data_IF_166314241590
#
_entry.id   IF_166314241590
#
_cell.length_a   1.000
_cell.length_b   1.000
_cell.length_c   1.000
_cell.angle_alpha   90.00
_cell.angle_beta   90.00
_cell.angle_gamma   90.00
#
_symmetry.space_group_name_H-M   'P 1'
#
loop_
_entity.id
_entity.type
_entity.pdbx_description
1 polymer ?
#
# COMPACT_ATOMS: atom_id res chain seq x y z
N UNK A 1 11.36 37.75 -24.87
CA UNK A 1 11.41 36.94 -23.61
C UNK A 1 10.08 36.20 -22.68
N UNK A 2 9.03 36.98 -22.64
CA UNK A 2 7.92 36.74 -21.93
C UNK A 2 7.58 35.96 -22.25
N UNK A 3 6.85 35.23 -23.45
CA UNK A 3 6.21 34.28 -24.40
C UNK A 3 7.12 32.78 -23.90
N UNK A 4 8.03 32.83 -23.65
CA UNK A 4 8.64 31.43 -23.48
C UNK A 4 8.59 31.00 -21.82
N UNK A 5 8.65 32.16 -21.09
CA UNK A 5 8.12 32.06 -19.58
C UNK A 5 6.93 30.93 -19.22
N UNK A 6 5.99 31.52 -20.24
CA UNK A 6 4.62 31.47 -20.49
C UNK A 6 4.33 29.28 -21.08
N UNK A 7 5.04 29.35 -22.20
CA UNK A 7 5.11 27.97 -22.64
C UNK A 7 5.76 26.93 -21.74
N UNK A 8 6.97 27.17 -20.89
CA UNK A 8 7.44 26.16 -20.17
C UNK A 8 6.27 26.25 -18.49
N UNK A 9 6.04 27.07 -18.29
CA UNK A 9 5.23 26.67 -17.01
C UNK A 9 3.94 26.18 -17.43
N UNK A 10 3.40 26.01 -18.63
CA UNK A 10 2.22 25.30 -18.70
C UNK A 10 2.34 23.66 -19.30
N UNK A 11 4.15 23.46 -19.87
CA UNK A 11 4.54 22.00 -20.34
C UNK A 11 4.47 21.93 -18.73
N UNK A 12 5.64 22.50 -17.48
CA UNK A 12 5.79 21.89 -16.29
C UNK A 12 4.47 21.62 -15.54
N UNK A 13 3.40 22.45 -15.58
CA UNK A 13 1.89 22.04 -14.78
C UNK A 13 1.70 21.13 -15.32
N UNK A 14 1.76 20.90 -16.56
CA UNK A 14 1.18 19.66 -17.06
C UNK A 14 1.49 18.16 -16.82
N UNK A 15 2.56 18.25 -17.13
CA UNK A 15 3.47 17.43 -16.42
C UNK A 15 3.34 16.92 -15.08
N UNK A 16 3.46 17.97 -14.09
CA UNK A 16 3.10 17.58 -12.95
C UNK A 16 1.61 16.90 -12.30
N UNK A 17 0.65 17.60 -13.08
CA UNK A 17 -1.04 17.45 -12.89
C UNK A 17 -0.68 16.01 -13.01
N UNK A 18 -0.42 15.58 -14.49
CA UNK A 18 -0.43 14.26 -15.07
C UNK A 18 0.13 13.41 -14.09
N UNK A 19 1.46 13.54 -13.62
CA UNK A 19 2.08 12.66 -12.71
C UNK A 19 1.82 12.83 -11.66
N UNK A 20 0.54 14.04 -10.46
CA UNK A 20 0.00 14.09 -9.53
C UNK A 20 -1.35 13.03 -9.73
N UNK A 21 -1.73 12.83 -11.02
CA UNK A 21 -3.14 11.90 -10.92
C UNK A 21 -2.43 10.59 -11.59
N UNK A 22 -1.28 10.30 -12.17
CA UNK A 22 -0.89 8.46 -11.69
C UNK A 22 -0.25 8.37 -10.99
N UNK A 23 -0.05 8.88 -9.93
CA UNK A 23 0.49 8.21 -8.79
C UNK A 23 -1.05 8.54 -7.86
N UNK A 24 -1.91 8.98 -7.71
CA UNK A 24 -3.29 8.76 -7.03
C UNK A 24 -3.69 7.72 -7.41
N UNK A 25 -3.73 7.57 -9.40
CA UNK A 25 -4.47 6.24 -9.69
C UNK A 25 -3.50 4.99 -9.54
N UNK A 26 -2.35 5.04 -9.31
CA UNK A 26 -1.58 4.24 -8.71
C UNK A 26 -1.47 3.56 -7.44
N UNK A 27 -1.79 5.15 -6.05
CA UNK A 27 -2.21 4.52 -5.00
C UNK A 27 -3.43 4.34 -4.76
N UNK A 28 -4.37 3.84 -5.73
CA UNK A 28 -5.94 3.60 -5.67
C UNK A 28 -5.24 2.13 -5.97
N UNK A 29 -4.86 1.58 -7.35
CA UNK A 29 -4.91 0.25 -7.58
C UNK A 29 -4.28 -0.77 -6.62
N UNK A 30 -2.81 0.19 -6.31
CA UNK A 30 -2.37 -0.62 -4.78
C UNK A 30 -2.88 -1.23 -4.10
N UNK A 31 -4.16 -0.19 -3.07
CA UNK A 31 -4.78 -0.35 -2.31
C UNK A 31 -5.54 -1.26 -2.41
N UNK A 32 -6.31 -1.41 -3.50
CA UNK A 32 -7.35 -2.76 -3.94
C UNK A 32 -6.46 -3.66 -4.18
N UNK A 33 -5.58 -3.84 -4.60
CA UNK A 33 -4.62 -4.88 -4.72
C UNK A 33 -4.07 -5.36 -3.46
N UNK A 34 -3.65 -4.72 -2.79
CA UNK A 34 -3.59 -5.22 -1.23
C UNK A 34 -5.25 -5.94 -0.33
N UNK A 35 -6.10 -5.04 -0.34
CA UNK A 35 -7.30 -5.32 0.13
C UNK A 35 -7.71 -6.59 -0.73
N UNK A 36 -7.35 -7.11 -2.30
CA UNK A 36 -7.85 -8.22 -2.54
C UNK A 36 -6.81 -9.37 -1.92
N UNK A 37 -5.67 -9.18 -2.25
CA UNK A 37 -4.49 -10.60 -1.63
C UNK A 37 -5.08 -10.60 0.01
N UNK A 38 -5.69 -9.61 0.70
CA UNK A 38 -5.39 -9.62 2.27
C UNK A 38 -7.25 -10.33 2.40
N UNK A 39 -8.01 -9.78 1.76
CA UNK A 39 -9.23 -10.71 1.58
C UNK A 39 -9.20 -11.68 1.26
N UNK A 40 -8.87 -12.26 -0.13
CA UNK A 40 -8.72 -13.39 -0.23
C UNK A 40 -7.93 -14.48 0.76
N UNK A 41 -6.51 -14.02 1.57
CA UNK A 41 -6.08 -14.42 2.50
C UNK A 41 -6.96 -15.23 3.73
N UNK A 42 -7.50 -13.88 4.30
CA UNK A 42 -8.88 -14.49 5.12
C UNK A 42 -9.88 -15.48 4.87
N UNK A 43 -10.39 -15.45 4.01
CA UNK A 43 -11.33 -16.14 2.99
C UNK A 43 -10.64 -17.39 2.65
N UNK A 44 -9.65 -17.96 2.61
CA UNK A 44 -8.85 -19.12 2.82
C UNK A 44 -8.82 -19.47 3.88
N UNK A 45 -7.81 -18.93 5.01
CA UNK A 45 -8.47 -19.36 6.70
C UNK A 45 -9.20 -18.95 7.05
N UNK A 46 -10.53 -18.53 6.76
CA UNK A 46 -11.82 -18.46 7.61
C UNK A 46 -12.10 -20.03 8.97
N UNK A 47 -11.91 -21.19 8.04
CA UNK A 47 -11.91 -22.00 8.73
C UNK A 47 -11.05 -22.76 9.53
N UNK A 48 -9.83 -22.18 10.09
CA UNK A 48 -8.94 -22.15 10.57
C UNK A 48 -8.97 -20.94 11.74
N UNK A 49 -9.93 -19.55 11.04
CA UNK A 49 -9.66 -18.44 12.03
C UNK A 49 -11.35 -19.08 13.14
N UNK A 50 -12.47 -19.86 12.49
CA UNK A 50 -13.48 -19.83 13.01
C UNK A 50 -13.32 -21.07 14.20
N UNK A 51 -12.66 -21.83 14.01
CA UNK A 51 -12.11 -22.86 14.86
C UNK A 51 -11.51 -22.17 16.12
N UNK A 52 -10.47 -21.59 16.51
CA UNK A 52 -9.52 -20.44 16.44
C UNK A 52 -10.97 -19.91 17.81
N UNK A 53 -11.88 -19.22 16.76
CA UNK A 53 -13.00 -18.63 18.09
C UNK A 53 -13.60 -18.89 18.30
N UNK A 54 -14.14 -20.59 17.89
CA UNK A 54 -14.82 -21.83 18.70
C UNK A 54 -14.27 -22.35 20.33
N UNK A 55 -13.15 -22.15 20.08
CA UNK A 55 -11.90 -22.67 21.40
C UNK A 55 -12.05 -21.34 22.37
N UNK A 56 -12.08 -20.25 21.80
CA UNK A 56 -12.62 -19.10 22.73
C UNK A 56 -11.18 -18.31 22.12
N UNK A 57 -10.76 -17.42 21.04
CA UNK A 57 -9.56 -16.67 20.85
C UNK A 57 -10.45 -15.40 20.99
N UNK A 58 -9.60 -14.33 21.18
CA UNK A 58 -9.70 -13.22 21.14
C UNK A 58 -9.92 -12.47 19.79
N UNK A 59 -11.14 -12.12 19.51
CA UNK A 59 -11.32 -11.52 17.89
C UNK A 59 -9.93 -10.30 17.98
N UNK A 60 -9.77 -9.92 18.75
CA UNK A 60 -8.23 -8.91 18.75
C UNK A 60 -7.03 -9.75 18.59
N UNK A 61 -7.28 -11.27 18.46
CA UNK A 61 -5.58 -11.76 18.61
C UNK A 61 -5.86 -12.18 16.54
N UNK A 62 -6.77 -12.26 16.60
CA UNK A 62 -7.22 -12.13 14.68
C UNK A 62 -6.69 -11.20 14.07
N UNK A 63 -7.38 -9.98 14.46
CA UNK A 63 -7.16 -8.58 13.86
C UNK A 63 -5.40 -8.44 13.24
N UNK A 64 -5.16 -8.52 15.25
CA UNK A 64 -3.73 -8.35 15.09
C UNK A 64 -2.87 -9.38 14.29
N UNK A 65 -2.73 -10.74 13.77
CA UNK A 65 -2.47 -11.34 12.83
C UNK A 65 -2.73 -11.08 11.75
N UNK A 66 -3.76 -10.31 11.38
CA UNK A 66 -4.02 -9.72 9.96
C UNK A 66 -3.01 -8.63 10.01
N UNK A 67 -2.81 -7.78 10.73
CA UNK A 67 -2.65 -6.63 10.80
C UNK A 67 -0.93 -6.88 10.43
N UNK A 68 -0.62 -8.01 11.21
CA UNK A 68 0.98 -7.86 11.45
C UNK A 68 0.96 -8.53 10.16
N UNK A 69 0.75 -9.66 9.78
CA UNK A 69 0.56 -9.85 7.95
C UNK A 69 0.85 -8.64 6.74
N UNK A 70 -0.05 -7.73 7.17
CA UNK A 70 0.09 -6.20 6.18
C UNK A 70 1.41 -5.81 7.30
N UNK A 71 2.01 -5.47 8.01
CA UNK A 71 2.94 -4.96 8.04
C UNK A 71 4.05 -5.28 8.08
N UNK A 72 3.94 -6.86 7.84
CA UNK A 72 5.36 -7.27 7.09
C UNK A 72 5.43 -7.15 5.67
N UNK A 73 4.35 -7.92 4.83
CA UNK A 73 4.20 -7.31 3.49
C UNK A 73 4.77 -5.81 3.05
N UNK A 74 4.29 -5.02 3.88
CA UNK A 74 4.47 -3.46 4.07
C UNK A 74 6.40 -3.47 4.07
N UNK A 75 7.00 -3.80 5.08
CA UNK A 75 8.22 -3.66 5.51
C UNK A 75 9.54 -4.40 4.43
N UNK A 76 8.59 -5.63 3.59
CA UNK A 76 9.48 -6.36 2.76
C UNK A 76 9.16 -5.33 1.54
N UNK A 77 8.12 -4.60 1.00
CA UNK A 77 7.52 -4.03 -0.30
C UNK A 77 8.03 -2.95 0.22
N UNK A 78 8.44 -2.00 1.02
CA UNK A 78 9.20 -0.81 0.90
C UNK A 78 10.56 -0.67 1.18
N UNK A 79 11.31 -2.43 1.57
CA UNK A 79 13.24 -2.10 1.39
C UNK A 79 13.04 -2.51 0.16
N UNK A 80 12.37 -3.10 -0.58
CA UNK A 80 12.89 -3.27 -1.79
C UNK A 80 12.17 -1.80 -2.55
N UNK A 81 11.12 -1.70 -2.54
CA UNK A 81 10.83 -0.29 -3.21
C UNK A 81 11.80 0.63 -3.04
N UNK A 82 11.96 1.01 -1.78
CA UNK A 82 13.29 2.14 -1.96
C UNK A 82 14.67 1.70 -1.88
N UNK A 83 15.01 0.59 -2.19
CA UNK A 83 16.45 0.04 -3.13
C UNK A 83 16.12 0.22 -4.60
N UNK A 84 15.26 -0.13 -4.77
CA UNK A 84 14.11 0.04 -6.43
C UNK A 84 14.59 1.51 -7.03
N UNK A 85 13.90 2.70 -6.18
CA UNK A 85 13.94 3.66 -6.29
C UNK A 85 15.53 4.89 -6.10
N UNK A 86 15.81 4.02 -5.09
CA UNK A 86 17.35 4.88 -5.21
C UNK A 86 18.34 4.08 -6.56
N UNK A 87 18.08 3.28 -7.09
CA UNK A 87 18.44 2.53 -8.02
C UNK A 87 18.29 3.79 -9.11
N UNK A 88 16.97 3.47 -10.10
CA UNK A 88 16.40 3.94 -10.63
C UNK A 88 16.79 5.49 -10.79
N UNK A 89 16.91 6.15 -9.76
CA UNK A 89 16.86 7.54 -8.94
C UNK A 89 18.47 8.23 -9.71
N UNK A 90 19.79 7.29 -9.13
CA UNK A 90 21.27 7.15 -9.40
C UNK A 90 21.18 6.77 -10.83
N UNK A 91 20.63 5.85 -11.50
CA UNK A 91 20.62 5.71 -13.16
C UNK A 91 19.78 7.30 -14.15
N UNK A 92 18.98 7.54 -13.32
CA UNK A 92 18.47 8.97 -14.02
C UNK A 92 19.41 10.19 -13.83
N UNK A 93 20.14 9.98 -12.28
CA UNK A 93 21.08 11.06 -12.70
C UNK A 93 22.16 11.14 -13.69
N UNK A 94 22.51 10.11 -14.17
CA UNK A 94 23.39 9.94 -15.04
C UNK A 94 23.10 9.89 -16.57
N UNK A 95 22.00 10.58 -16.70
CA UNK A 95 21.13 10.44 -18.11
C UNK A 95 20.32 11.84 -18.07
N UNK A 96 20.44 12.60 -17.02
CA UNK A 96 19.62 14.16 -17.15
C UNK A 96 21.04 14.78 -16.01
N UNK A 97 21.77 15.63 -16.74
CA UNK A 97 22.01 16.60 -15.97
C UNK A 97 21.28 17.74 -15.06
N UNK A 98 21.80 17.71 -13.46
CA UNK A 98 21.09 18.85 -13.05
C UNK A 98 20.03 18.10 -11.79
N UNK A 99 19.40 16.85 -11.79
CA UNK A 99 18.51 15.79 -11.08
C UNK A 99 19.04 16.09 -9.54
N UNK A 100 19.02 16.49 -8.86
CA UNK A 100 18.76 16.24 -7.27
C UNK A 100 18.03 14.89 -6.76
N UNK A 101 18.17 14.21 -7.47
CA UNK A 101 17.24 12.98 -7.12
C UNK A 101 16.47 12.40 -5.79
N UNK A 102 17.17 12.57 -4.75
CA UNK A 102 17.57 12.15 -3.24
C UNK A 102 17.33 13.39 -2.59
N UNK A 103 16.15 13.40 -2.50
CA UNK A 103 15.51 14.30 -1.21
C UNK A 103 14.95 13.18 -0.08
N UNK A 104 15.46 13.33 1.08
CA UNK A 104 14.93 12.10 2.09
C UNK A 104 14.11 12.34 2.68
N UNK A 105 13.09 13.51 2.59
CA UNK A 105 11.70 14.02 3.16
C UNK A 105 10.68 13.44 1.80
N UNK A 106 10.96 13.24 0.36
CA UNK A 106 9.86 12.67 -0.12
C UNK A 106 10.09 11.36 -0.09
N UNK A 107 10.76 10.80 0.34
CA UNK A 107 11.23 9.29 0.55
C UNK A 107 10.44 8.79 2.00
N UNK A 108 10.69 9.90 3.05
CA UNK A 108 10.05 9.75 4.16
C UNK A 108 8.63 9.69 3.60
N UNK A 109 7.76 10.75 3.61
CA UNK A 109 6.22 11.08 3.10
C UNK A 109 5.90 10.34 1.98
N UNK A 110 6.54 9.61 0.93
CA UNK A 110 5.95 8.28 0.17
C UNK A 110 5.52 7.70 1.25
N UNK A 111 6.28 6.72 1.70
CA UNK A 111 6.36 5.70 2.92
C UNK A 111 5.13 5.74 4.03
N UNK A 112 5.52 7.05 4.47
CA UNK A 112 4.21 7.00 5.36
C UNK A 112 3.36 7.09 5.00
N UNK A 113 3.06 7.63 3.67
CA UNK A 113 1.71 7.47 2.61
C UNK A 113 1.31 6.11 2.43
N UNK A 114 2.15 5.66 1.76
CA UNK A 114 1.48 4.29 1.59
C UNK A 114 1.40 3.09 2.64
N UNK A 115 2.05 3.75 3.83
CA UNK A 115 1.58 2.87 5.20
C UNK A 115 0.45 3.04 5.45
N UNK A 116 -0.09 4.75 5.91
CA UNK A 116 -1.15 5.38 5.51
C UNK A 116 -2.17 4.33 5.00
N UNK A 117 -1.85 3.89 3.63
CA UNK A 117 -3.01 3.64 2.52
C UNK A 117 -2.98 1.84 2.51
N UNK A 118 -1.69 1.34 3.21
CA UNK A 118 -1.69 -0.14 3.59
C UNK A 118 -2.55 -0.41 5.01
N UNK A 119 -2.50 0.43 5.61
CA UNK A 119 -3.64 0.15 7.26
C UNK A 119 -4.60 -0.10 6.58
N UNK A 120 -5.26 0.97 6.28
CA UNK A 120 -6.47 1.75 6.25
C UNK A 120 -7.12 0.72 4.69
N UNK A 121 -6.25 0.03 3.88
CA UNK A 121 -6.66 -1.01 2.95
C UNK A 121 -7.09 -2.31 3.85
N UNK A 122 -5.61 -2.61 4.75
CA UNK A 122 -5.77 -3.53 5.98
C UNK A 122 -6.60 -3.43 6.69
N UNK A 123 -7.70 -2.83 7.26
CA UNK A 123 -8.05 -2.34 8.57
C UNK A 123 -9.56 -3.26 8.17
N UNK A 124 -10.12 -3.22 6.95
CA UNK A 124 -11.80 -3.97 6.53
C UNK A 124 -11.53 -4.71 6.27
N UNK A 125 -10.64 -5.52 5.84
CA UNK A 125 -10.38 -7.36 6.00
C UNK A 125 -9.65 -8.04 7.28
N UNK A 126 -9.40 -7.03 7.95
CA UNK A 126 -9.16 -7.70 9.61
C UNK A 126 -10.58 -7.37 10.47
N UNK A 127 -10.40 -6.54 10.22
CA UNK A 127 -12.68 -5.81 10.71
C UNK A 127 -13.36 -7.48 10.31
N UNK A 128 -13.23 -7.60 9.10
CA UNK A 128 -14.37 -8.66 8.04
C UNK A 128 -13.58 -10.26 9.00
N UNK A 129 -12.51 -10.72 9.44
CA UNK A 129 -11.70 -11.41 10.03
C UNK A 129 -12.47 -11.62 11.37
N UNK A 130 -12.32 -10.86 12.03
CA UNK A 130 -13.04 -10.18 13.56
C UNK A 130 -14.12 -10.81 13.58
N UNK A 131 -15.03 -10.44 12.97
CA UNK A 131 -16.66 -10.71 12.43
C UNK A 131 -16.59 -12.13 12.12
N UNK A 132 -16.34 -13.14 12.07
CA UNK A 132 -16.60 -14.61 11.25
C UNK A 132 -16.70 -15.41 12.47
N UNK A 133 -18.30 -15.47 12.20
CA UNK A 133 -19.19 -16.31 13.38
C UNK A 133 -18.50 -17.55 13.31
N UNK A 134 -18.50 -17.96 14.95
CA UNK A 134 -17.88 -20.02 14.61
C UNK A 134 -18.79 -20.83 13.90
N UNK A 135 -20.32 -20.22 14.34
CA UNK A 135 -21.57 -21.25 14.30
C UNK A 135 -21.76 -21.05 12.61
N UNK A 136 -21.47 -20.28 11.88
CA UNK A 136 -21.60 -19.68 10.46
C UNK A 136 -20.67 -20.64 9.60
N UNK A 137 -19.31 -20.41 10.55
CA UNK A 137 -17.96 -21.22 10.03
C UNK A 137 -18.19 -22.78 9.66
N UNK A 138 -18.47 -23.61 10.85
CA UNK A 138 -18.80 -24.85 10.68
C UNK A 138 -19.99 -25.05 9.72
N UNK A 139 -20.85 -24.55 9.31
CA UNK A 139 -22.18 -24.76 8.45
C UNK A 139 -22.11 -24.43 7.22
N UNK A 140 -21.28 -24.19 6.80
CA UNK A 140 -21.15 -24.16 5.13
C UNK A 140 -20.65 -25.68 5.09
N UNK A 141 -21.50 -26.50 4.77
CA UNK A 141 -21.10 -27.54 3.40
C UNK A 141 -21.69 -27.28 2.12
#
# INVERSE_FOLDING_TARGET
MPQQIRENIFMDRMISILSAAFAALATILAGVGLYGVLSYTVAQRTREIGVRMALGADARAVQAMVLRQVTVMMAIGGVVGLGAALGIGKAAKSLLYGLEGNDPLVFVLSMLMLAAVALAAGYAPARRASKVDPMQALRYE
#
